data_IF_140318552988
#
_entry.id   IF_140318552988
#
_cell.length_a   1.000
_cell.length_b   1.000
_cell.length_c   1.000
_cell.angle_alpha   90.00
_cell.angle_beta   90.00
_cell.angle_gamma   90.00
#
_symmetry.space_group_name_H-M   'P 1'
#
loop_
_entity.id
_entity.type
_entity.pdbx_description
1 polymer ?
#
# COMPACT_ATOMS: atom_id res chain seq x y z
N UNK A 1 -3.20 -31.47 -15.94
CA UNK A 1 -2.64 -30.66 -14.77
C UNK A 1 -2.93 -29.35 -14.81
N UNK A 2 -3.71 -28.81 -13.51
CA UNK A 2 -4.13 -27.46 -13.13
C UNK A 2 -2.69 -27.04 -12.74
N UNK A 3 -2.65 -25.51 -13.75
CA UNK A 3 -1.73 -24.52 -13.39
C UNK A 3 -1.78 -24.61 -11.72
N UNK A 4 -0.33 -24.71 -10.82
CA UNK A 4 -0.73 -24.13 -9.79
C UNK A 4 -1.36 -22.58 -9.53
N UNK A 5 -2.29 -22.48 -8.56
CA UNK A 5 -2.77 -20.83 -8.35
C UNK A 5 -1.79 -20.45 -7.73
N UNK A 6 -1.15 -19.07 -8.36
CA UNK A 6 -0.45 -18.20 -8.46
C UNK A 6 -1.21 -16.76 -7.02
N UNK A 7 -0.75 -17.22 -5.73
CA UNK A 7 -1.49 -15.89 -4.75
C UNK A 7 -0.94 -14.97 -5.32
N UNK A 8 -1.85 -13.57 -4.89
CA UNK A 8 -1.07 -12.09 -5.31
C UNK A 8 -2.11 -11.21 -4.88
N UNK A 9 -1.34 -9.92 -4.00
CA UNK A 9 -2.21 -9.02 -3.60
C UNK A 9 -2.30 -8.45 -4.86
N UNK A 10 -3.94 -8.09 -4.70
CA UNK A 10 -3.96 -6.58 -5.80
C UNK A 10 -4.12 -5.10 -5.60
N UNK A 11 -3.70 -4.64 -5.98
CA UNK A 11 -3.29 -3.05 -5.61
C UNK A 11 -3.77 -1.90 -6.63
N UNK A 12 -4.64 -1.16 -6.23
CA UNK A 12 -5.73 -0.36 -6.49
C UNK A 12 -4.63 1.24 -6.82
N UNK A 13 -4.73 1.61 -8.01
CA UNK A 13 -4.17 2.48 -8.10
C UNK A 13 -5.31 3.74 -8.73
N UNK A 14 -6.26 4.50 -8.00
CA UNK A 14 -6.73 5.45 -9.07
C UNK A 14 -5.92 6.39 -10.04
N UNK A 15 -6.58 7.01 -10.78
CA UNK A 15 -6.07 7.48 -11.70
C UNK A 15 -6.81 8.97 -12.03
N UNK A 16 -6.33 9.88 -12.04
CA UNK A 16 -6.77 11.68 -11.65
C UNK A 16 -7.93 11.76 -13.08
N UNK A 17 -9.02 12.06 -13.11
CA UNK A 17 -9.82 12.40 -14.38
C UNK A 17 -10.74 10.98 -14.55
N UNK A 18 -10.12 9.95 -14.21
CA UNK A 18 -10.44 8.91 -14.94
C UNK A 18 -11.87 8.26 -14.00
N UNK A 19 -13.16 7.71 -14.61
CA UNK A 19 -14.02 7.60 -13.46
C UNK A 19 -13.80 5.48 -13.19
N UNK A 20 -12.63 5.03 -13.23
CA UNK A 20 -12.16 3.52 -13.21
C UNK A 20 -10.52 4.06 -12.75
N UNK A 21 -10.34 3.29 -11.63
CA UNK A 21 -8.94 3.06 -11.14
C UNK A 21 -8.01 1.99 -11.86
N UNK A 22 -6.89 1.41 -11.74
CA UNK A 22 -6.23 0.62 -12.31
C UNK A 22 -6.36 -0.29 -11.28
N UNK A 23 -5.70 -1.69 -11.63
CA UNK A 23 -5.77 -2.33 -10.67
C UNK A 23 -4.40 -3.55 -11.28
N UNK A 24 -3.34 -3.76 -10.02
CA UNK A 24 -2.05 -5.09 -10.65
C UNK A 24 -2.05 -5.69 -9.84
N UNK A 25 -1.85 -7.09 -10.11
CA UNK A 25 -1.34 -8.12 -8.78
C UNK A 25 0.28 -8.28 -8.94
N UNK A 26 0.06 -8.66 -7.30
CA UNK A 26 2.10 -9.20 -7.20
C UNK A 26 1.94 -10.39 -6.47
N UNK A 27 2.74 -11.28 -6.99
CA UNK A 27 2.84 -12.63 -6.73
C UNK A 27 3.03 -12.08 -4.93
N UNK A 28 2.65 -13.05 -4.07
CA UNK A 28 3.00 -13.33 -2.64
C UNK A 28 3.53 -14.59 -2.33
N UNK A 29 4.26 -15.05 -1.24
CA UNK A 29 4.74 -14.12 -0.13
C UNK A 29 5.82 -12.67 -0.75
N UNK A 30 5.53 -11.99 -0.36
CA UNK A 30 6.78 -10.89 -0.44
C UNK A 30 6.82 -9.78 0.47
N UNK A 31 8.55 -9.40 0.55
CA UNK A 31 8.46 -7.97 1.19
C UNK A 31 9.02 -7.11 0.41
N UNK A 32 7.89 -6.27 0.14
CA UNK A 32 8.12 -4.43 -0.14
C UNK A 32 8.39 -3.26 -0.15
N UNK A 33 9.04 -2.67 -1.02
CA UNK A 33 9.08 -1.18 -0.36
C UNK A 33 7.90 -0.56 -0.69
N UNK A 34 7.03 -0.47 0.04
CA UNK A 34 5.76 0.55 -0.02
C UNK A 34 6.16 2.25 -0.21
N UNK A 35 6.50 3.09 0.59
CA UNK A 35 7.16 4.38 0.57
C UNK A 35 8.57 4.35 0.92
N UNK A 36 9.07 5.40 0.03
CA UNK A 36 10.67 6.04 0.89
C UNK A 36 10.84 7.42 0.11
N UNK A 37 11.25 7.82 1.28
CA UNK A 37 11.99 9.36 0.89
C UNK A 37 13.78 9.13 1.39
N UNK A 38 14.16 9.27 0.26
CA UNK A 38 15.66 9.10 0.79
C UNK A 38 15.93 10.52 1.68
N UNK A 39 15.89 11.55 1.55
CA UNK A 39 16.12 13.27 1.70
C UNK A 39 15.49 13.48 2.85
N UNK A 40 14.14 12.65 3.63
CA UNK A 40 13.92 13.03 5.13
C UNK A 40 14.15 11.26 5.96
N UNK A 41 15.14 10.83 5.31
CA UNK A 41 15.73 9.33 5.92
C UNK A 41 14.22 8.59 6.09
N UNK A 42 13.68 8.49 5.36
CA UNK A 42 11.58 7.70 5.53
C UNK A 42 11.77 6.15 5.08
N UNK A 43 11.38 5.33 5.34
CA UNK A 43 10.72 4.10 4.46
C UNK A 43 9.82 3.46 5.32
N UNK A 44 8.90 2.84 4.35
CA UNK A 44 7.83 2.26 4.97
C UNK A 44 7.92 0.95 4.16
N UNK A 45 7.88 -0.32 4.71
CA UNK A 45 7.97 -1.74 3.53
C UNK A 45 6.81 -2.31 4.56
N UNK A 46 6.47 -3.30 4.10
CA UNK A 46 4.97 -4.50 4.11
C UNK A 46 5.31 -5.44 3.44
N UNK A 47 5.25 -6.54 4.06
CA UNK A 47 5.59 -8.62 4.26
C UNK A 47 3.81 -8.29 4.12
N UNK A 48 3.73 -9.57 3.36
CA UNK A 48 2.73 -10.15 2.39
C UNK A 48 2.57 -11.29 2.67
N UNK A 49 1.90 -12.36 3.44
CA UNK A 49 1.51 -13.74 3.42
C UNK A 49 1.03 -14.21 2.53
N UNK A 50 1.08 -15.36 2.00
CA UNK A 50 0.07 -16.57 1.39
C UNK A 50 -1.43 -16.43 1.41
N UNK A 51 -2.67 -15.87 1.48
CA UNK A 51 -3.28 -16.65 2.02
C UNK A 51 -4.47 -14.89 2.93
N UNK A 52 -3.82 -14.20 2.63
CA UNK A 52 -4.12 -12.67 3.27
C UNK A 52 -4.14 -11.71 2.16
N UNK A 53 -4.63 -10.84 2.30
CA UNK A 53 -5.35 -9.77 1.19
C UNK A 53 -4.42 -8.61 1.99
N UNK A 54 -3.47 -8.37 1.50
CA UNK A 54 -2.54 -6.77 1.38
C UNK A 54 -1.68 -7.86 3.07
N UNK A 55 -1.44 -6.68 3.72
CA UNK A 55 0.03 -6.75 4.83
C UNK A 55 -0.38 -8.09 5.65
N UNK A 56 0.64 -8.67 6.42
CA UNK A 56 0.70 -9.10 7.85
C UNK A 56 1.31 -8.11 8.63
N UNK A 57 2.20 -7.41 7.98
CA UNK A 57 3.24 -7.00 8.91
C UNK A 57 3.47 -5.03 8.25
N UNK A 58 3.69 -4.11 8.88
CA UNK A 58 4.49 -3.01 8.20
C UNK A 58 5.46 -2.39 8.97
N UNK A 59 6.59 -2.11 8.52
CA UNK A 59 7.32 -1.50 9.41
C UNK A 59 7.52 -0.09 8.46
N UNK A 60 7.99 0.78 9.49
CA UNK A 60 8.45 2.22 9.33
C UNK A 60 9.79 2.96 9.79
N UNK A 61 10.23 2.92 9.03
CA UNK A 61 12.15 3.78 9.78
C UNK A 61 11.28 5.44 9.49
N UNK A 62 12.13 6.11 10.30
CA UNK A 62 12.10 6.94 10.19
C UNK A 62 13.87 7.80 11.42
N UNK A 63 14.38 8.40 10.45
CA UNK A 63 16.16 8.91 10.36
C UNK A 63 16.69 7.51 11.39
N UNK A 64 17.87 7.97 11.94
CA UNK A 64 18.62 6.63 12.70
C UNK A 64 17.82 5.98 13.79
N UNK A 65 16.83 6.31 14.40
CA UNK A 65 16.41 6.26 15.68
C UNK A 65 14.84 5.92 15.92
N UNK A 66 13.72 6.33 14.89
CA UNK A 66 12.55 5.85 14.70
C UNK A 66 12.37 4.92 13.85
N UNK A 67 11.64 3.68 14.75
CA UNK A 67 11.04 2.31 14.45
C UNK A 67 9.80 2.30 14.55
N UNK A 68 8.97 1.86 13.32
CA UNK A 68 7.39 1.83 13.76
C UNK A 68 7.23 -0.07 13.23
N UNK A 69 6.93 -0.88 14.12
CA UNK A 69 6.33 -2.01 13.41
C UNK A 69 4.92 -2.12 13.98
N UNK A 70 4.10 -2.43 13.05
CA UNK A 70 2.57 -2.80 12.89
C UNK A 70 2.68 -4.16 12.18
N UNK A 71 1.88 -5.06 12.98
CA UNK A 71 0.89 -6.34 12.80
C UNK A 71 -0.07 -6.27 12.88
N UNK A 72 -1.06 -7.71 12.72
CA UNK A 72 -2.53 -7.58 12.59
C UNK A 72 -2.95 -7.71 14.38
N UNK A 73 -1.54 -7.24 15.59
CA UNK A 73 -2.20 -8.10 16.48
C UNK A 73 -1.80 -6.68 17.49
N UNK A 74 -0.74 -6.15 17.46
CA UNK A 74 -0.12 -4.81 18.01
C UNK A 74 0.83 -3.73 17.18
N UNK A 75 0.83 -2.74 17.93
CA UNK A 75 1.37 -1.42 16.91
C UNK A 75 2.67 -1.57 18.40
N UNK A 76 4.14 -1.41 17.34
CA UNK A 76 5.20 -0.94 18.24
C UNK A 76 5.91 -0.26 17.84
N UNK A 77 6.25 1.14 18.85
CA UNK A 77 7.36 2.14 18.26
C UNK A 77 8.12 2.59 19.35
N UNK A 78 9.52 2.62 18.99
CA UNK A 78 10.80 2.80 19.12
C UNK A 78 11.46 4.47 18.73
N UNK A 79 12.06 4.85 19.84
CA UNK A 79 12.63 5.97 19.75
C UNK A 79 14.24 6.23 19.72
N UNK A 80 14.75 5.47 19.68
CA UNK A 80 16.11 5.02 20.43
C UNK A 80 16.23 4.97 21.66
N UNK A 81 15.47 5.26 22.57
CA UNK A 81 15.66 5.05 23.85
C UNK A 81 14.35 5.06 25.16
N UNK A 82 13.34 4.78 24.33
CA UNK A 82 11.99 4.53 24.61
C UNK A 82 11.07 3.23 23.58
N UNK A 83 10.58 2.94 24.10
CA UNK A 83 9.82 1.84 23.49
C UNK A 83 8.34 1.91 23.75
N UNK A 84 7.62 1.99 23.00
CA UNK A 84 5.96 1.57 24.16
C UNK A 84 5.37 0.78 22.95
N UNK A 85 3.87 0.00 23.25
CA UNK A 85 3.15 -0.84 22.86
C UNK A 85 1.86 -0.81 23.16
N UNK A 86 1.08 -0.91 22.01
CA UNK A 86 -0.48 -0.57 21.46
C UNK A 86 -1.16 -1.21 20.76
N UNK A 87 -2.05 -2.07 21.76
CA UNK A 87 -2.89 -2.81 21.20
C UNK A 87 -4.18 -2.45 20.25
N UNK A 88 -4.29 -2.88 19.28
CA UNK A 88 -5.66 -2.65 18.74
C UNK A 88 -6.81 -2.58 19.23
N UNK A 89 -8.33 -1.63 18.74
CA UNK A 89 -9.01 -1.98 19.73
C UNK A 89 -8.65 -1.42 20.90
N UNK A 90 -8.03 -0.75 21.71
CA UNK A 90 -7.67 -0.41 23.00
C UNK A 90 -8.35 0.94 22.89
N UNK A 91 -8.90 1.80 23.77
CA UNK A 91 -9.06 3.25 24.04
C UNK A 91 -8.35 3.88 22.81
N UNK A 92 -8.82 5.21 22.35
CA UNK A 92 -8.31 6.23 21.77
C UNK A 92 -6.86 6.52 22.26
N UNK A 93 -5.55 6.35 21.37
CA UNK A 93 -4.42 6.61 22.45
C UNK A 93 -3.76 7.69 21.05
N UNK A 94 -2.80 8.76 21.92
CA UNK A 94 -2.17 9.84 20.90
C UNK A 94 -0.76 9.28 21.29
N UNK A 95 0.21 9.12 20.79
CA UNK A 95 1.84 9.12 21.15
C UNK A 95 2.68 10.08 20.63
N UNK A 96 3.45 11.44 20.68
CA UNK A 96 3.82 12.40 19.87
C UNK A 96 5.53 12.34 20.94
N UNK A 97 6.67 12.60 20.19
CA UNK A 97 7.88 13.04 20.31
C UNK A 97 8.08 13.80 18.92
N UNK A 98 9.46 14.41 19.09
CA UNK A 98 9.84 14.84 18.24
C UNK A 98 9.83 14.29 16.80
N UNK A 99 8.79 15.05 16.39
CA UNK A 99 9.06 14.94 14.44
C UNK A 99 8.33 13.84 14.09
N UNK A 100 7.70 12.81 15.32
CA UNK A 100 7.09 11.74 15.42
C UNK A 100 5.69 12.05 15.86
N UNK A 101 4.22 11.72 15.31
CA UNK A 101 3.13 11.58 16.13
C UNK A 101 1.86 10.29 15.50
N UNK A 102 1.47 9.37 16.21
CA UNK A 102 0.77 8.26 16.00
C UNK A 102 -0.73 8.97 16.83
N UNK A 103 -1.30 7.94 16.41
CA UNK A 103 -3.06 8.75 16.90
C UNK A 103 -3.86 6.96 16.35
N UNK A 104 -4.05 6.35 17.30
CA UNK A 104 -4.49 5.54 17.39
C UNK A 104 -5.83 5.22 17.95
N UNK A 105 -6.81 4.75 16.68
CA UNK A 105 -8.47 4.43 17.01
C UNK A 105 -8.69 3.13 16.75
N UNK A 106 -9.50 2.61 17.13
CA UNK A 106 -9.68 1.13 17.08
C UNK A 106 -9.13 0.10 15.80
N UNK A 107 -9.45 0.53 14.77
CA UNK A 107 -9.23 -0.17 13.52
C UNK A 107 -7.81 0.66 12.82
N UNK A 108 -7.48 1.33 12.95
CA UNK A 108 -7.06 2.86 12.19
C UNK A 108 -5.68 3.35 13.25
N UNK A 109 -4.32 3.67 12.68
CA UNK A 109 -3.41 4.45 13.12
C UNK A 109 -2.79 5.46 12.03
N UNK A 110 -2.64 6.48 12.24
CA UNK A 110 -2.35 8.09 11.60
C UNK A 110 -1.02 7.70 12.21
N UNK A 111 -0.25 7.65 11.34
CA UNK A 111 1.54 8.14 11.61
C UNK A 111 1.87 9.46 10.80
N UNK A 112 2.23 10.10 11.45
CA UNK A 112 3.47 11.50 11.02
C UNK A 112 4.44 11.19 11.58
N UNK A 113 5.29 11.09 10.26
CA UNK A 113 6.87 11.02 10.03
C UNK A 113 7.72 12.36 9.28
N UNK A 114 7.96 13.45 9.93
CA UNK A 114 8.48 14.41 9.37
C UNK A 114 7.02 15.43 8.87
N UNK A 115 7.41 15.13 7.61
CA UNK A 115 6.60 15.72 6.52
C UNK A 115 5.41 14.58 6.01
N UNK A 116 5.59 13.50 6.47
CA UNK A 116 4.89 12.02 5.41
C UNK A 116 3.66 11.56 6.65
N UNK A 117 2.35 11.71 5.98
CA UNK A 117 1.50 11.35 6.64
C UNK A 117 1.15 10.14 6.22
N UNK A 118 0.56 9.37 6.85
CA UNK A 118 0.05 7.94 6.49
C UNK A 118 -1.06 7.01 7.41
N UNK A 119 -1.87 7.15 6.71
CA UNK A 119 -2.96 6.33 6.99
C UNK A 119 -3.06 4.56 7.21
N UNK A 120 -2.77 3.77 8.18
CA UNK A 120 -3.05 2.42 8.22
C UNK A 120 -4.24 1.87 8.81
N UNK A 121 -5.43 0.84 7.82
CA UNK A 121 -6.37 -0.08 8.06
C UNK A 121 -5.61 -1.18 8.84
N UNK A 122 -6.70 -1.75 9.77
CA UNK A 122 -6.55 -2.72 10.30
C UNK A 122 -7.92 -3.45 9.75
N UNK A 123 -7.74 -4.48 8.51
CA UNK A 123 -8.87 -5.12 8.04
C UNK A 123 -9.51 -6.36 9.13
N UNK A 124 -10.35 -6.45 9.51
CA UNK A 124 -11.26 -8.03 9.80
C UNK A 124 -12.23 -8.30 9.11
N UNK A 125 -11.91 -9.59 8.39
CA UNK A 125 -12.66 -9.96 7.59
C UNK A 125 -13.03 -12.04 7.84
N UNK A 126 -13.64 -12.07 8.38
CA UNK A 126 -13.94 -13.43 9.19
C UNK A 126 -12.92 -13.60 9.80
N UNK A 127 -12.45 -14.79 9.35
CA UNK A 127 -10.89 -15.45 9.90
C UNK A 127 -9.95 -14.43 9.75
N UNK A 128 -9.95 -13.42 8.49
CA UNK A 128 -8.87 -12.86 7.60
C UNK A 128 -8.70 -11.62 8.39
N UNK A 129 -7.20 -11.36 8.69
CA UNK A 129 -6.62 -9.69 9.26
C UNK A 129 -5.80 -9.33 8.05
N UNK A 130 -5.90 -8.19 8.32
CA UNK A 130 -4.72 -7.78 7.27
C UNK A 130 -4.50 -5.89 7.11
N UNK A 131 -2.91 -5.62 6.99
CA UNK A 131 -2.90 -4.44 6.99
C UNK A 131 -3.07 -3.47 5.83
N UNK A 132 -3.34 -2.43 5.82
CA UNK A 132 -3.54 -1.67 4.10
C UNK A 132 -3.51 -0.59 4.07
N UNK A 133 -2.25 0.29 4.11
CA UNK A 133 -1.98 1.57 3.65
C UNK A 133 -2.75 2.22 3.24
N UNK A 134 -3.76 3.85 3.31
CA UNK A 134 -4.37 4.43 2.88
C UNK A 134 -3.58 5.75 2.79
N UNK A 135 -2.80 5.69 1.62
CA UNK A 135 -1.87 7.17 1.28
C UNK A 135 -2.96 8.17 1.13
N UNK A 136 -3.77 8.90 1.62
CA UNK A 136 -4.77 9.57 1.39
C UNK A 136 -4.46 11.12 0.99
N UNK A 137 -3.26 11.87 1.65
CA UNK A 137 -2.98 12.60 1.04
C UNK A 137 -1.40 13.20 0.80
N UNK A 138 -0.76 13.09 -0.35
CA UNK A 138 0.56 13.02 -0.27
C UNK A 138 0.70 14.97 -0.20
N UNK A 139 2.03 14.72 0.60
CA UNK A 139 2.50 16.27 0.20
C UNK A 139 3.42 16.58 -1.25
N UNK A 140 3.07 17.56 -1.61
CA UNK A 140 3.66 18.03 -2.68
C UNK A 140 5.08 18.19 -2.43
N UNK A 141 5.68 18.56 -1.89
CA UNK A 141 7.21 19.07 -1.65
C UNK A 141 7.95 17.20 -0.97
N UNK A 142 7.57 15.93 -1.03
CA UNK A 142 7.92 15.27 -1.01
C UNK A 142 7.95 13.74 -2.27
N UNK A 143 8.87 13.64 -2.41
CA UNK A 143 9.37 12.86 -3.59
C UNK A 143 9.54 11.71 -2.67
N UNK A 144 7.67 10.61 -2.63
CA UNK A 144 7.94 9.81 -2.73
C UNK A 144 8.11 8.68 -3.60
N UNK A 145 8.62 7.47 -3.42
CA UNK A 145 9.11 6.51 -4.37
C UNK A 145 8.65 5.22 -3.84
N UNK A 146 8.44 3.99 -4.24
CA UNK A 146 8.17 2.40 -3.92
C UNK A 146 6.72 2.32 -4.56
N UNK A 147 5.86 1.34 -3.87
CA UNK A 147 4.72 0.52 -5.09
C UNK A 147 3.90 1.30 -4.66
N UNK A 148 3.69 2.28 -3.39
CA UNK A 148 2.52 3.49 -3.22
C UNK A 148 3.10 4.48 -3.54
N UNK A 149 4.36 4.79 -3.95
CA UNK A 149 5.30 5.99 -3.87
C UNK A 149 3.99 6.67 -5.35
N UNK A 150 4.66 7.79 -5.72
CA UNK A 150 4.42 8.86 -6.62
C UNK A 150 4.52 8.29 -7.80
N UNK A 151 3.23 7.38 -8.46
CA UNK A 151 3.02 6.79 -10.18
C UNK A 151 2.93 8.25 -11.19
N UNK A 152 4.08 8.44 -12.16
CA UNK A 152 3.95 9.51 -12.66
C UNK A 152 2.55 9.90 -13.23
N UNK A 153 2.55 10.77 -13.51
CA UNK A 153 1.33 10.93 -14.53
C UNK A 153 0.61 10.46 -15.36
N UNK A 154 -0.80 9.16 -15.27
CA UNK A 154 -0.48 8.02 -15.34
C UNK A 154 -1.79 8.54 -16.01
N UNK A 155 -1.87 8.60 -17.17
CA UNK A 155 -3.18 8.16 -17.86
C UNK A 155 -3.94 7.05 -18.82
N UNK A 156 -4.78 6.95 -19.02
CA UNK A 156 -5.37 5.79 -19.92
C UNK A 156 -6.35 6.22 -20.78
N UNK A 157 -6.84 5.88 -21.91
CA UNK A 157 -7.82 5.50 -23.32
C UNK A 157 -7.69 4.33 -23.07
N UNK A 158 -9.37 4.36 -23.25
CA UNK A 158 -10.24 2.98 -23.72
C UNK A 158 -9.99 3.17 -25.30
N UNK A 159 -9.39 1.45 -25.82
CA UNK A 159 -9.05 1.85 -27.56
C UNK A 159 -10.49 1.07 -27.55
N UNK A 160 -11.39 1.89 -28.24
CA UNK A 160 -12.87 1.06 -28.70
C UNK A 160 -12.58 -0.23 -30.22
N UNK A 161 -13.25 -0.62 -30.29
CA UNK A 161 -13.44 -1.61 -31.45
C UNK A 161 -12.39 -2.66 -31.72
N UNK A 162 -11.71 -3.03 -30.37
CA UNK A 162 -10.83 -4.27 -29.84
C UNK A 162 -11.62 -5.87 -29.36
N UNK A 163 -11.28 -6.93 -30.01
CA UNK A 163 -12.07 -8.16 -29.24
C UNK A 163 -12.06 -8.51 -28.09
N UNK A 164 -10.76 -7.88 -26.99
CA UNK A 164 -10.49 -7.66 -26.00
C UNK A 164 -10.48 -6.36 -25.58
N UNK A 165 -10.84 -5.99 -24.39
CA UNK A 165 -10.50 -4.54 -24.08
C UNK A 165 -9.20 -4.23 -23.43
N UNK A 166 -8.76 -2.96 -24.28
CA UNK A 166 -7.41 -2.81 -24.46
C UNK A 166 -6.92 -1.22 -24.09
N UNK A 167 -6.44 -0.80 -23.15
CA UNK A 167 -6.34 0.42 -22.86
C UNK A 167 -5.06 0.93 -23.41
N UNK A 168 -4.54 2.56 -23.93
CA UNK A 168 -3.57 2.58 -24.55
C UNK A 168 -3.10 3.24 -22.74
N UNK A 169 -2.09 2.75 -22.08
CA UNK A 169 -1.45 3.36 -20.87
C UNK A 169 -0.02 4.30 -21.70
N UNK A 170 -0.21 5.87 -21.16
CA UNK A 170 1.06 6.11 -22.26
C UNK A 170 1.39 6.14 -23.83
N UNK A 171 2.34 5.27 -24.23
CA UNK A 171 2.71 5.20 -25.50
C UNK A 171 2.65 3.65 -25.85
N UNK A 172 2.01 2.86 -24.68
CA UNK A 172 1.52 1.58 -25.03
C UNK A 172 0.38 0.74 -24.66
N UNK A 173 -0.04 0.31 -25.74
CA UNK A 173 -1.58 -0.62 -25.60
C UNK A 173 -1.27 -2.21 -25.05
N UNK A 174 -2.10 -1.92 -24.06
CA UNK A 174 -1.99 -3.00 -22.74
C UNK A 174 -3.49 -3.59 -23.04
N UNK A 175 -3.27 -4.95 -22.98
CA UNK A 175 -4.79 -6.05 -22.91
C UNK A 175 -4.93 -5.91 -21.51
N UNK A 176 -6.29 -5.57 -20.97
CA UNK A 176 -7.22 -5.73 -20.12
C UNK A 176 -8.36 -6.42 -19.86
N UNK A 177 -8.81 -6.76 -18.48
CA UNK A 177 -9.96 -7.64 -18.03
C UNK A 177 -10.54 -5.85 -17.03
N UNK A 178 -12.03 -6.13 -17.30
CA UNK A 178 -12.72 -4.79 -15.92
C UNK A 178 -12.76 -6.63 -14.82
N UNK A 179 -12.36 -6.46 -13.78
CA UNK A 179 -12.84 -6.90 -12.52
C UNK A 179 -13.39 -6.35 -11.42
N UNK A 180 -14.09 -6.73 -10.47
CA UNK A 180 -15.00 -5.93 -9.06
C UNK A 180 -13.75 -6.59 -8.10
N UNK A 181 -13.21 -5.85 -7.11
CA UNK A 181 -11.98 -6.10 -6.65
C UNK A 181 -12.50 -4.99 -5.12
N UNK A 182 -12.41 -5.19 -4.18
CA UNK A 182 -12.38 -4.35 -2.57
C UNK A 182 -11.47 -3.66 -2.30
N UNK A 183 -11.76 -2.38 -2.17
CA UNK A 183 -11.03 -1.44 -2.22
C UNK A 183 -10.23 -1.13 -0.48
N UNK A 184 -9.54 -1.75 -0.39
CA UNK A 184 -8.97 -1.82 1.42
C UNK A 184 -8.33 -0.76 1.51
N UNK A 185 -8.62 0.40 0.73
CA UNK A 185 -7.60 1.72 1.47
C UNK A 185 -8.74 2.44 1.76
N UNK A 186 -9.89 1.79 1.83
CA UNK A 186 -11.29 2.63 2.36
C UNK A 186 -11.39 2.14 4.04
N UNK A 187 -12.06 1.89 4.74
CA UNK A 187 -12.48 0.94 6.43
C UNK A 187 -13.67 0.49 5.99
N UNK A 188 -14.89 0.60 4.80
CA UNK A 188 -15.52 -0.25 4.40
C UNK A 188 -15.24 -1.54 3.28
N UNK A 189 -14.44 -1.29 3.38
CA UNK A 189 -13.91 -1.81 2.19
C UNK A 189 -14.64 -2.13 0.80
N UNK A 190 -14.97 -1.04 0.23
CA UNK A 190 -16.33 -1.18 -0.91
C UNK A 190 -15.84 -1.89 -2.07
N UNK A 191 -16.74 -2.59 -2.50
CA UNK A 191 -17.02 -3.73 -4.05
C UNK A 191 -16.72 -2.43 -5.47
N UNK A 192 -15.23 -2.56 -5.97
CA UNK A 192 -15.06 -1.24 -6.88
C UNK A 192 -14.86 -1.99 -8.65
N UNK A 193 -14.69 -1.67 -9.36
CA UNK A 193 -14.73 -2.29 -10.43
C UNK A 193 -13.25 -1.59 -11.20
N UNK A 194 -12.22 -2.52 -11.60
CA UNK A 194 -10.65 -1.45 -12.15
C UNK A 194 -11.32 -2.56 -13.46
N UNK A 195 -9.83 -1.84 -14.23
CA UNK A 195 -9.09 -2.53 -14.64
C UNK A 195 -7.80 -2.79 -14.51
N UNK A 196 -7.82 -4.78 -14.74
CA UNK A 196 -6.36 -5.23 -14.17
C UNK A 196 -5.49 -5.02 -15.21
N UNK A 197 -4.16 -4.71 -15.36
CA UNK A 197 -3.50 -4.60 -16.18
C UNK A 197 -2.00 -5.73 -15.60
N UNK A 198 -1.51 -5.44 -16.62
CA UNK A 198 -0.02 -5.96 -15.90
C UNK A 198 0.73 -4.72 -14.86
N UNK A 199 1.94 -5.89 -13.85
CA UNK A 199 2.51 -4.94 -13.11
C UNK A 199 3.85 -3.85 -13.49
N UNK A 200 4.07 -4.18 -14.62
CA UNK A 200 4.88 -3.44 -15.57
C UNK A 200 4.31 -2.01 -16.51
N UNK A 201 3.44 -2.46 -17.04
CA UNK A 201 2.54 -1.25 -17.92
C UNK A 201 2.25 -0.35 -16.68
N UNK A 202 1.97 -0.75 -15.22
CA UNK A 202 1.51 0.36 -14.28
C UNK A 202 2.81 1.05 -13.83
N UNK A 203 3.85 0.35 -13.56
CA UNK A 203 5.51 0.31 -12.49
C UNK A 203 6.41 1.00 -13.20
N UNK A 204 6.67 0.69 -14.68
CA UNK A 204 7.80 0.64 -15.61
C UNK A 204 9.02 0.24 -14.78
N UNK A 205 8.88 -0.71 -13.72
CA UNK A 205 9.72 -1.17 -12.79
C UNK A 205 9.47 -2.84 -12.93
N UNK A 206 10.94 -3.41 -12.64
CA UNK A 206 10.58 -5.58 -12.73
C UNK A 206 10.25 -5.08 -10.63
N UNK A 207 9.58 -6.52 -10.36
CA UNK A 207 9.16 -6.58 -8.74
C UNK A 207 10.60 -6.55 -8.24
N UNK A 208 11.62 -6.94 -8.38
CA UNK A 208 13.01 -7.00 -8.07
C UNK A 208 13.35 -6.01 -7.15
N UNK A 209 13.10 -4.83 -8.12
CA UNK A 209 13.17 -3.34 -7.63
C UNK A 209 12.58 -3.13 -6.10
N UNK A 210 11.72 -3.24 -6.07
CA UNK A 210 11.08 -2.87 -5.01
C UNK A 210 10.63 -4.19 -3.65
N UNK A 211 11.47 -5.29 -3.65
CA UNK A 211 11.76 -5.94 -3.11
C UNK A 211 12.42 -6.03 -2.37
N UNK A 212 12.16 -5.77 -0.53
CA UNK A 212 13.31 -6.00 0.44
C UNK A 212 13.79 -7.33 0.86
N UNK A 213 15.01 -7.29 1.65
CA UNK A 213 14.81 -8.15 2.15
C UNK A 213 14.79 -8.47 3.57
N UNK A 214 14.68 -6.88 3.78
CA UNK A 214 14.23 -6.93 5.97
C UNK A 214 13.21 -5.85 5.86
N UNK A 215 12.10 -5.80 6.53
CA UNK A 215 11.55 -4.83 7.11
C UNK A 215 12.49 -3.48 7.93
#
# INVERSE_FOLDING_TARGET
MSAPTVHSNRFLLPVVGQSKPLCFDVPVPHKLRLLQDSASEFSMNGESLTGQNGFHQIALHYKTNHHLTINTTSIRYHDGQNQVEFLWGQEPTQHNTEGVSLILRSNEIDVTMGKIHIVILLHKEKRDMCLCPAVQTRPKDVNLTGILGKSPDISYDEIQGTQTPTLKLKDQEVKTSRVMVKDYRLASAPLVGCWLVPFQAVTQRELSDLTVTQL
#
